data_IF_455580235505
#
_entry.id   IF_455580235505
#
_cell.length_a   1.000
_cell.length_b   1.000
_cell.length_c   1.000
_cell.angle_alpha   90.00
_cell.angle_beta   90.00
_cell.angle_gamma   90.00
#
_symmetry.space_group_name_H-M   'P 1'
#
loop_
_entity.id
_entity.type
_entity.pdbx_description
1 polymer ?
#
# COMPACT_ATOMS: atom_id res chain seq x y z
N UNK A 1 -10.11 -39.17 2.10
CA UNK A 1 -10.51 -38.13 1.94
C UNK A 1 -11.20 -37.48 2.86
N UNK A 2 -9.98 -36.27 3.18
CA UNK A 2 -9.93 -35.01 4.24
C UNK A 2 -11.29 -34.41 3.99
N UNK A 3 -12.10 -33.92 4.34
CA UNK A 3 -13.31 -33.09 3.85
C UNK A 3 -12.51 -31.53 4.56
N UNK A 4 -12.46 -31.64 2.96
CA UNK A 4 -11.79 -29.69 2.83
C UNK A 4 -13.10 -28.78 3.44
N UNK A 5 -12.56 -27.68 4.63
CA UNK A 5 -13.33 -26.72 5.22
C UNK A 5 -13.88 -26.06 3.69
N UNK A 6 -15.36 -26.32 3.96
CA UNK A 6 -16.27 -25.67 2.71
C UNK A 6 -16.39 -24.00 3.09
N UNK A 7 -15.45 -23.53 2.02
CA UNK A 7 -15.31 -22.13 2.40
C UNK A 7 -16.33 -21.29 1.38
N UNK A 8 -17.34 -21.96 0.41
CA UNK A 8 -18.18 -21.17 0.09
C UNK A 8 -19.15 -20.77 1.41
N UNK A 9 -19.67 -21.98 2.32
CA UNK A 9 -20.21 -21.43 3.16
C UNK A 9 -19.53 -20.48 4.24
N UNK A 10 -18.24 -20.74 4.36
CA UNK A 10 -17.75 -19.81 5.46
C UNK A 10 -17.75 -17.95 4.95
N UNK A 11 -17.39 -17.91 3.63
CA UNK A 11 -17.74 -16.48 3.16
C UNK A 11 -19.01 -15.90 2.99
N UNK A 12 -19.80 -17.00 2.73
CA UNK A 12 -21.53 -16.76 2.64
C UNK A 12 -21.94 -16.16 4.09
N UNK A 13 -21.41 -17.10 5.14
CA UNK A 13 -21.80 -16.62 6.69
C UNK A 13 -21.30 -15.44 7.18
N UNK A 14 -19.69 -14.84 7.10
CA UNK A 14 -19.33 -13.97 6.68
C UNK A 14 -19.62 -12.80 6.19
N UNK A 15 -20.52 -12.80 4.81
CA UNK A 15 -21.17 -11.87 3.97
C UNK A 15 -22.39 -11.24 4.92
N UNK A 16 -23.25 -12.15 5.23
CA UNK A 16 -24.22 -12.54 6.15
C UNK A 16 -24.23 -11.39 7.36
N UNK A 17 -23.33 -12.15 8.18
CA UNK A 17 -23.08 -11.49 9.61
C UNK A 17 -22.62 -10.16 9.38
N UNK A 18 -21.82 -9.91 8.19
CA UNK A 18 -20.78 -8.46 8.53
C UNK A 18 -21.64 -7.29 8.13
N UNK A 19 -22.80 -7.86 8.11
CA UNK A 19 -23.65 -6.62 7.20
C UNK A 19 -24.16 -5.48 8.48
N UNK A 20 -24.23 -5.90 9.45
CA UNK A 20 -23.93 -4.50 10.73
C UNK A 20 -22.93 -3.97 11.08
N UNK A 21 -21.73 -4.25 10.55
CA UNK A 21 -20.85 -4.21 11.37
C UNK A 21 -19.80 -3.07 11.05
N UNK A 22 -19.31 -2.18 11.60
CA UNK A 22 -18.38 -0.66 11.92
C UNK A 22 -17.01 -1.07 11.23
N UNK A 23 -16.81 -1.95 12.36
CA UNK A 23 -15.34 -2.65 12.60
C UNK A 23 -15.42 -4.04 12.97
N UNK A 24 -14.43 -4.42 13.22
CA UNK A 24 -13.91 -6.02 13.29
C UNK A 24 -11.82 -6.21 13.97
N UNK A 25 -12.42 -7.62 14.50
CA UNK A 25 -11.10 -7.69 15.44
C UNK A 25 -10.50 -8.86 14.95
N UNK A 26 -9.42 -9.17 14.70
CA UNK A 26 -8.45 -10.67 14.53
C UNK A 26 -8.03 -11.49 15.16
N UNK A 27 -8.14 -12.80 15.71
CA UNK A 27 -6.97 -13.22 16.51
C UNK A 27 -6.88 -14.23 15.43
N UNK A 28 -5.14 -14.38 15.27
CA UNK A 28 -4.78 -15.41 14.28
C UNK A 28 -4.13 -16.19 15.52
N UNK A 29 -4.42 -16.51 16.90
CA UNK A 29 -4.23 -17.26 17.34
C UNK A 29 -4.93 -19.04 17.21
N UNK A 30 -3.73 -19.81 16.93
CA UNK A 30 -4.22 -21.05 16.54
C UNK A 30 -4.87 -21.39 15.19
N UNK A 31 -4.96 -22.31 14.49
CA UNK A 31 -5.75 -22.87 13.41
C UNK A 31 -4.63 -23.51 12.39
N UNK A 32 -5.23 -23.98 11.73
CA UNK A 32 -4.14 -25.19 10.71
C UNK A 32 -4.09 -23.72 9.57
N UNK A 33 -2.98 -23.99 8.64
CA UNK A 33 -1.82 -23.08 7.91
C UNK A 33 -2.91 -22.68 6.50
N UNK A 34 -3.81 -23.64 6.46
CA UNK A 34 -5.24 -23.03 5.60
C UNK A 34 -6.20 -21.90 6.39
N UNK A 35 -6.42 -21.86 6.81
CA UNK A 35 -7.02 -20.91 7.86
C UNK A 35 -6.57 -19.72 8.08
N UNK A 36 -5.20 -19.78 8.17
CA UNK A 36 -4.17 -18.33 8.18
C UNK A 36 -4.23 -17.66 7.25
N UNK A 37 -3.94 -18.49 6.02
CA UNK A 37 -4.47 -17.59 4.57
C UNK A 37 -5.93 -17.20 4.26
N UNK A 38 -6.95 -18.16 4.79
CA UNK A 38 -8.73 -18.15 4.75
C UNK A 38 -8.80 -16.42 5.37
N UNK A 39 -8.03 -16.29 6.41
CA UNK A 39 -8.00 -15.02 7.65
C UNK A 39 -7.82 -13.70 6.68
N UNK A 40 -6.78 -13.89 6.21
CA UNK A 40 -5.82 -12.87 4.95
C UNK A 40 -7.24 -12.35 4.06
N UNK A 41 -7.72 -13.17 3.51
CA UNK A 41 -8.94 -13.25 2.51
C UNK A 41 -10.20 -12.23 3.23
N UNK A 42 -10.45 -13.16 4.15
CA UNK A 42 -11.83 -12.18 5.00
C UNK A 42 -11.68 -11.17 5.73
N UNK A 43 -10.47 -10.88 5.91
CA UNK A 43 -9.86 -9.51 6.25
C UNK A 43 -10.18 -8.63 4.96
N UNK A 44 -9.54 -9.08 3.72
CA UNK A 44 -9.70 -7.97 2.93
C UNK A 44 -11.15 -7.77 2.30
N UNK A 45 -12.08 -9.05 2.46
CA UNK A 45 -13.55 -8.64 1.93
C UNK A 45 -14.15 -8.11 3.17
N UNK A 46 -13.77 -7.89 3.80
CA UNK A 46 -14.66 -6.66 5.17
C UNK A 46 -14.02 -5.24 4.84
N UNK A 47 -12.84 -5.32 4.56
CA UNK A 47 -12.26 -4.58 3.95
C UNK A 47 -13.15 -3.36 2.84
N UNK A 48 -13.40 -4.31 2.19
CA UNK A 48 -13.75 -4.58 0.46
C UNK A 48 -15.35 -3.77 0.89
N UNK A 49 -16.09 -4.03 2.06
CA UNK A 49 -17.16 -3.93 2.37
C UNK A 49 -17.13 -2.09 3.48
N UNK A 50 -16.38 -1.86 3.44
CA UNK A 50 -15.78 -0.94 4.17
C UNK A 50 -16.34 -0.95 5.74
N UNK A 51 -15.62 -1.78 6.34
CA UNK A 51 -15.76 -2.20 7.67
C UNK A 51 -14.17 -2.51 8.49
N UNK A 52 -14.00 -1.57 9.32
CA UNK A 52 -12.48 -1.12 9.77
C UNK A 52 -12.12 -2.36 10.43
N UNK A 53 -10.90 -2.65 10.03
CA UNK A 53 -9.93 -3.86 11.23
C UNK A 53 -9.33 -3.22 12.16
N UNK A 54 -9.84 -3.15 13.06
CA UNK A 54 -9.36 -2.77 14.26
C UNK A 54 -7.79 -2.84 14.78
N UNK A 55 -7.64 -4.10 15.19
CA UNK A 55 -6.54 -4.82 15.35
C UNK A 55 -6.62 -6.42 15.07
N UNK A 56 -5.10 -6.28 14.74
CA UNK A 56 -4.77 -7.84 14.48
C UNK A 56 -4.09 -8.56 15.71
N UNK A 57 -3.88 -9.50 16.38
CA UNK A 57 -3.38 -10.08 17.42
C UNK A 57 -3.48 -11.29 17.35
N UNK A 58 -2.09 -11.89 17.85
CA UNK A 58 -1.84 -13.50 18.04
C UNK A 58 -1.44 -13.69 19.82
N UNK A 59 -1.96 -15.14 19.82
CA UNK A 59 -1.31 -15.04 21.53
C UNK A 59 0.01 -16.42 20.99
N UNK A 60 1.05 -16.25 21.72
CA UNK A 60 1.84 -16.56 21.46
C UNK A 60 2.15 -17.95 23.35
N UNK A 61 1.66 -18.89 22.71
CA UNK A 61 1.48 -20.00 23.58
C UNK A 61 2.62 -20.44 24.47
N UNK A 62 3.86 -20.30 22.83
CA UNK A 62 4.95 -21.25 23.53
C UNK A 62 5.88 -19.88 24.17
N UNK A 63 5.88 -18.98 24.14
CA UNK A 63 6.58 -18.24 25.39
C UNK A 63 6.56 -18.19 26.27
N UNK A 64 7.17 -18.44 27.51
CA UNK A 64 7.49 -18.16 29.01
C UNK A 64 7.67 -16.58 29.07
N UNK A 65 7.07 -15.73 30.19
CA UNK A 65 5.42 -15.91 29.99
C UNK A 65 4.72 -15.44 28.86
N UNK A 66 3.34 -16.39 28.25
CA UNK A 66 2.82 -16.68 27.68
C UNK A 66 2.55 -15.01 27.51
N UNK A 67 2.43 -13.98 26.14
CA UNK A 67 2.08 -13.36 25.23
C UNK A 67 1.27 -13.15 24.43
N UNK A 68 0.37 -11.78 24.66
CA UNK A 68 -0.39 -11.24 23.33
C UNK A 68 0.37 -10.77 22.40
N UNK A 69 0.91 -10.63 21.13
CA UNK A 69 1.80 -10.06 20.27
C UNK A 69 0.57 -8.96 19.51
N UNK A 70 0.42 -7.96 19.30
CA UNK A 70 0.28 -7.50 18.10
C UNK A 70 0.77 -7.01 16.79
N UNK A 71 0.18 -7.66 16.06
CA UNK A 71 0.26 -7.67 14.17
C UNK A 71 -0.18 -6.49 13.68
N UNK A 72 -0.25 -5.26 14.19
CA UNK A 72 -1.10 -4.31 13.99
C UNK A 72 0.21 -3.91 12.39
N UNK A 73 1.76 -3.77 12.72
CA UNK A 73 2.50 -3.61 12.26
C UNK A 73 3.12 -4.40 10.50
N UNK A 74 2.53 -5.53 11.26
CA UNK A 74 3.00 -6.15 9.76
C UNK A 74 1.27 -6.15 9.00
N UNK A 75 0.34 -5.77 9.34
CA UNK A 75 -1.32 -5.44 9.00
C UNK A 75 -0.49 -4.37 8.13
N UNK A 76 -0.26 -3.11 8.84
CA UNK A 76 -0.16 -1.99 8.24
C UNK A 76 0.83 -2.17 6.97
N UNK A 77 1.93 -2.52 7.26
CA UNK A 77 2.51 -3.14 5.91
C UNK A 77 1.79 -3.79 4.45
N UNK A 78 0.84 -4.73 4.96
CA UNK A 78 -0.41 -5.09 3.67
C UNK A 78 -0.73 -3.98 3.36
N UNK A 79 -1.19 -3.27 3.96
CA UNK A 79 -2.21 -1.83 3.69
C UNK A 79 -1.13 -0.79 2.66
N UNK A 80 0.31 -0.53 3.62
CA UNK A 80 0.78 -0.03 2.64
C UNK A 80 0.76 -0.71 0.85
N UNK A 81 1.77 -1.81 0.89
CA UNK A 81 1.42 -2.70 -0.35
C UNK A 81 0.31 -2.14 -1.38
N UNK A 82 -0.69 -2.31 -1.14
CA UNK A 82 -2.31 -1.75 -1.82
C UNK A 82 -2.43 -0.27 -1.89
N UNK A 83 -1.98 -0.07 -0.63
CA UNK A 83 -1.72 2.17 -1.34
C UNK A 83 -0.69 2.13 -2.40
N UNK A 84 0.34 1.38 -2.42
CA UNK A 84 1.41 1.59 -3.66
C UNK A 84 0.95 1.13 -4.75
N UNK A 85 0.36 -0.24 -4.87
CA UNK A 85 -0.45 -0.84 -5.84
C UNK A 85 -1.46 0.71 -6.27
N UNK A 86 -2.50 0.61 -5.73
CA UNK A 86 -3.18 1.56 -6.25
C UNK A 86 -2.41 2.85 -7.05
N UNK A 87 -1.49 3.53 -5.94
CA UNK A 87 -0.78 4.78 -6.60
C UNK A 87 -0.11 4.58 -8.45
N UNK A 88 0.52 2.85 -8.13
CA UNK A 88 1.37 2.79 -9.43
C UNK A 88 0.48 2.52 -10.78
N UNK A 89 -0.84 2.01 -10.28
CA UNK A 89 -1.86 1.28 -11.49
C UNK A 89 -2.36 2.87 -11.58
N UNK A 90 -2.98 3.18 -10.72
CA UNK A 90 -4.12 4.75 -11.09
C UNK A 90 -3.65 5.93 -10.70
N UNK A 91 -2.46 6.06 -10.11
CA UNK A 91 -2.16 7.50 -9.85
C UNK A 91 -2.58 8.22 -8.33
N UNK A 92 -3.75 7.28 -7.98
CA UNK A 92 -4.15 8.25 -6.74
C UNK A 92 -3.76 7.34 -5.34
N UNK A 93 -3.84 8.22 -4.22
CA UNK A 93 -3.37 8.13 -3.09
C UNK A 93 -4.08 7.42 -1.91
N UNK A 94 -5.34 7.63 -1.61
CA UNK A 94 -6.46 7.57 -1.54
C UNK A 94 -6.04 6.42 0.13
N UNK A 95 -5.59 4.96 -0.24
CA UNK A 95 -4.85 4.40 0.63
C UNK A 95 -3.68 4.90 1.19
N UNK A 96 -2.95 5.74 0.51
CA UNK A 96 -1.46 5.84 1.25
C UNK A 96 -2.05 6.61 2.23
N UNK A 97 -2.69 7.38 2.17
CA UNK A 97 -3.49 8.84 2.89
C UNK A 97 -3.92 8.53 4.42
N UNK A 98 -4.51 7.08 4.12
CA UNK A 98 -5.51 6.82 5.59
C UNK A 98 -4.50 6.02 6.23
N UNK A 99 -3.46 5.49 5.64
CA UNK A 99 -2.10 4.83 6.31
C UNK A 99 -1.19 5.66 7.05
N UNK A 100 -0.55 6.21 6.20
CA UNK A 100 0.08 8.15 6.66
C UNK A 100 -0.18 9.10 7.50
N UNK A 101 0.22 9.06 8.66
CA UNK A 101 -0.35 10.31 9.11
C UNK A 101 -0.13 11.32 8.03
N UNK A 102 -0.88 13.07 8.06
CA UNK A 102 -0.72 13.84 7.09
C UNK A 102 0.82 14.32 6.93
N UNK A 103 1.65 13.82 8.27
CA UNK A 103 2.94 14.45 8.10
C UNK A 103 4.16 13.83 7.67
N UNK A 104 4.29 12.90 6.73
CA UNK A 104 5.15 12.08 6.57
C UNK A 104 5.55 12.66 4.98
N UNK A 105 6.88 13.79 4.76
CA UNK A 105 6.82 14.35 3.89
C UNK A 105 7.16 13.96 2.42
N UNK A 106 7.32 12.37 2.43
CA UNK A 106 7.61 11.77 1.11
C UNK A 106 5.94 11.33 0.62
N UNK A 107 4.82 11.04 1.69
CA UNK A 107 3.40 10.74 1.52
C UNK A 107 3.24 12.28 0.46
N UNK A 108 3.38 13.67 1.41
CA UNK A 108 2.54 14.70 1.06
C UNK A 108 3.17 14.98 -0.71
N UNK A 109 4.84 14.36 -0.65
CA UNK A 109 4.97 14.72 -2.61
C UNK A 109 4.32 13.75 -3.36
N UNK A 110 4.05 12.85 -2.94
CA UNK A 110 3.34 11.50 -3.15
C UNK A 110 1.83 12.39 -3.65
N UNK A 111 1.11 12.40 -2.60
CA UNK A 111 -0.06 13.26 -2.79
C UNK A 111 -0.23 14.26 -3.79
N UNK A 112 0.85 15.29 -4.04
CA UNK A 112 0.52 16.67 -4.42
C UNK A 112 1.14 16.10 -5.90
N UNK A 113 1.95 15.39 -6.12
CA UNK A 113 2.30 14.91 -7.53
C UNK A 113 1.04 13.96 -8.48
N UNK A 114 0.42 13.21 -7.43
CA UNK A 114 -0.56 12.32 -7.89
C UNK A 114 -2.36 13.65 -8.02
N UNK A 115 -1.87 14.39 -7.32
CA UNK A 115 -3.37 15.50 -7.19
C UNK A 115 -3.00 16.40 -8.60
N UNK A 116 -1.91 16.93 -8.99
CA UNK A 116 -1.53 17.92 -10.11
C UNK A 116 -1.51 16.77 -11.27
N UNK A 117 -1.24 15.47 -11.04
CA UNK A 117 -1.50 14.25 -12.54
C UNK A 117 -2.92 14.46 -12.52
N UNK A 118 -3.48 14.11 -11.85
CA UNK A 118 -5.04 13.44 -11.86
C UNK A 118 -6.06 15.13 -12.55
N UNK A 119 -5.50 16.37 -11.76
CA UNK A 119 -6.31 16.85 -12.31
C UNK A 119 -5.92 18.30 -13.27
N UNK A 120 -5.05 17.50 -14.12
CA UNK A 120 -4.00 18.34 -15.24
C UNK A 120 -3.61 19.95 -14.88
N UNK A 121 -2.83 20.08 -13.67
CA UNK A 121 -2.25 21.11 -13.01
C UNK A 121 -0.59 21.58 -13.62
N UNK A 122 -0.80 21.47 -15.00
CA UNK A 122 0.04 21.69 -15.55
C UNK A 122 1.41 22.76 -15.35
N UNK A 123 0.72 24.13 -14.36
CA UNK A 123 1.73 25.51 -13.69
C UNK A 123 2.47 24.97 -12.65
N UNK A 124 2.25 24.03 -12.03
CA UNK A 124 2.30 23.24 -10.56
C UNK A 124 3.34 21.88 -10.76
N UNK A 125 3.24 20.92 -11.59
CA UNK A 125 3.58 19.83 -12.20
C UNK A 125 4.95 19.72 -11.85
N UNK A 126 5.87 20.56 -12.12
CA UNK A 126 7.37 20.63 -12.67
C UNK A 126 7.75 20.45 -10.97
N UNK A 127 7.43 21.94 -10.28
CA UNK A 127 7.51 21.81 -8.88
C UNK A 127 7.34 20.61 -7.77
N UNK A 128 6.42 19.96 -8.27
CA UNK A 128 5.95 18.54 -7.79
C UNK A 128 6.56 17.37 -7.90
N UNK A 129 7.08 17.20 -9.13
CA UNK A 129 8.12 16.32 -9.41
C UNK A 129 9.23 16.41 -8.71
N UNK A 130 10.13 17.53 -8.68
CA UNK A 130 10.99 18.00 -8.05
C UNK A 130 11.18 18.15 -6.38
N UNK A 131 9.71 17.96 -5.98
CA UNK A 131 9.77 17.72 -4.63
C UNK A 131 9.64 16.39 -4.28
N UNK A 132 9.30 15.76 -5.17
CA UNK A 132 8.97 13.87 -4.59
C UNK A 132 10.64 13.50 -5.13
N UNK A 133 11.14 14.31 -5.95
CA UNK A 133 12.47 13.61 -6.83
C UNK A 133 13.67 13.61 -5.17
N UNK A 134 13.48 15.16 -4.55
CA UNK A 134 14.39 15.39 -3.11
C UNK A 134 13.61 14.27 -1.86
N UNK A 135 12.34 14.28 -1.96
CA UNK A 135 11.90 13.51 -1.04
C UNK A 135 12.93 11.98 -1.35
N UNK A 136 12.82 11.62 -2.43
CA UNK A 136 12.91 10.10 -2.74
C UNK A 136 14.64 10.11 -2.12
N UNK A 137 15.05 10.81 -2.35
CA UNK A 137 16.37 10.91 -1.96
C UNK A 137 17.09 10.75 -0.63
N UNK A 138 16.00 11.71 0.72
CA UNK A 138 16.82 11.69 1.70
C UNK A 138 15.81 10.34 2.31
N UNK A 139 15.12 9.56 2.21
CA UNK A 139 14.80 8.73 2.44
C UNK A 139 15.73 7.24 2.07
N UNK A 140 16.58 7.23 2.55
CA UNK A 140 17.48 6.08 2.57
C UNK A 140 16.85 5.16 3.36
N UNK A 141 17.15 3.78 3.12
CA UNK A 141 16.68 2.81 4.08
C UNK A 141 17.68 2.72 5.85
N UNK A 142 16.65 2.52 6.89
CA UNK A 142 16.93 2.53 8.26
C UNK A 142 16.47 1.27 8.67
N UNK A 143 17.35 0.18 8.51
CA UNK A 143 16.41 -1.41 9.43
C UNK A 143 15.42 -1.72 9.48
N UNK A 144 14.28 -0.87 10.00
CA UNK A 144 13.26 -1.69 10.34
C UNK A 144 12.70 -1.93 8.82
N UNK A 145 11.63 -2.31 9.43
CA UNK A 145 10.50 -2.63 8.07
C UNK A 145 9.40 -1.35 7.56
N UNK A 146 9.14 -0.87 8.19
CA UNK A 146 8.48 0.32 7.45
C UNK A 146 9.82 1.04 6.70
N UNK A 147 10.68 1.17 6.66
CA UNK A 147 11.94 1.83 6.22
C UNK A 147 12.28 0.98 4.96
N UNK A 148 12.46 -0.71 4.90
CA UNK A 148 12.53 -1.14 3.92
C UNK A 148 11.28 -1.41 2.89
N UNK A 149 10.09 -1.15 3.38
CA UNK A 149 9.00 -0.98 2.47
C UNK A 149 8.98 0.59 1.53
N UNK A 150 9.55 1.76 2.43
CA UNK A 150 9.64 3.11 1.93
C UNK A 150 11.01 2.92 0.75
N UNK A 151 12.15 2.46 1.26
CA UNK A 151 12.66 1.84 0.34
C UNK A 151 12.31 1.45 -0.98
N UNK A 152 11.53 0.55 -1.03
CA UNK A 152 11.02 -0.23 -2.18
C UNK A 152 10.35 0.23 -2.71
N UNK A 153 9.18 1.42 -2.08
CA UNK A 153 8.37 2.50 -2.59
C UNK A 153 9.25 3.28 -3.68
N UNK A 154 10.28 3.75 -3.05
CA UNK A 154 11.55 4.61 -3.70
C UNK A 154 11.72 3.97 -4.74
N UNK A 155 12.16 2.86 -4.85
CA UNK A 155 12.91 2.06 -6.04
C UNK A 155 11.90 1.92 -7.14
N UNK A 156 10.70 1.72 -7.02
CA UNK A 156 9.36 1.79 -7.52
C UNK A 156 8.60 2.91 -8.25
N UNK A 157 8.93 3.78 -7.61
CA UNK A 157 8.65 5.38 -8.04
C UNK A 157 9.63 6.12 -9.17
N UNK A 158 10.55 5.97 -8.70
CA UNK A 158 11.88 6.06 -9.46
C UNK A 158 11.86 5.18 -10.90
N UNK A 159 11.18 4.34 -11.22
CA UNK A 159 11.54 3.39 -11.82
C UNK A 159 10.20 3.73 -12.89
N UNK A 160 8.78 3.76 -12.27
CA UNK A 160 8.01 4.28 -13.03
C UNK A 160 7.87 5.67 -13.64
N UNK A 161 7.61 6.23 -12.51
CA UNK A 161 7.69 7.97 -12.73
C UNK A 161 9.18 8.48 -13.40
N UNK A 162 10.55 8.12 -13.09
CA UNK A 162 11.56 9.01 -13.38
C UNK A 162 12.12 7.79 -14.52
N UNK A 163 11.63 6.56 -14.99
CA UNK A 163 12.16 5.65 -16.01
C UNK A 163 13.62 5.98 -15.83
N UNK A 164 14.02 4.56 -14.23
CA UNK A 164 15.73 4.33 -14.28
C UNK A 164 15.77 3.36 -15.19
N UNK A 165 15.86 3.13 -16.51
CA UNK A 165 16.98 2.98 -17.67
C UNK A 165 17.86 4.44 -17.75
N UNK A 166 19.48 4.28 -17.68
CA UNK A 166 20.18 5.53 -17.90
C UNK A 166 19.94 6.30 -19.25
N UNK A 167 18.48 6.02 -19.96
CA UNK A 167 18.34 6.33 -21.30
C UNK A 167 16.53 7.17 -21.23
N UNK A 168 15.73 7.20 -19.77
CA UNK A 168 14.97 7.88 -19.96
C UNK A 168 14.85 8.80 -18.76
N UNK A 169 15.68 9.97 -18.88
CA UNK A 169 15.32 10.97 -18.20
C UNK A 169 13.53 11.77 -18.26
N UNK A 170 12.83 11.41 -17.47
CA UNK A 170 11.64 12.26 -18.06
C UNK A 170 11.93 13.44 -17.62
N UNK A 171 13.01 13.99 -16.68
CA UNK A 171 13.01 15.53 -16.40
C UNK A 171 14.37 15.94 -17.41
N UNK A 172 14.69 16.76 -18.07
CA UNK A 172 15.73 17.72 -18.79
C UNK A 172 15.61 18.96 -18.30
N UNK A 173 16.48 19.43 -17.97
CA UNK A 173 16.73 20.46 -17.91
C UNK A 173 16.17 21.08 -16.26
N UNK A 174 15.56 20.50 -15.77
CA UNK A 174 14.14 20.56 -14.40
C UNK A 174 13.18 21.01 -14.87
N UNK A 175 13.05 20.59 -15.87
CA UNK A 175 11.50 20.28 -16.85
C UNK A 175 11.01 18.98 -17.28
N UNK A 176 9.52 18.50 -16.98
CA UNK A 176 9.64 17.27 -17.74
C UNK A 176 9.41 17.65 -19.39
N UNK A 177 10.26 16.67 -19.88
CA UNK A 177 9.78 16.15 -21.15
C UNK A 177 8.74 15.32 -21.82
N UNK A 178 7.25 16.35 -21.67
CA UNK A 178 6.03 15.73 -21.91
C UNK A 178 6.04 14.82 -23.44
N UNK A 179 6.93 15.03 -24.16
CA UNK A 179 7.09 14.33 -25.52
C UNK A 179 7.25 12.84 -24.78
N UNK A 180 8.53 12.38 -24.21
CA UNK A 180 9.02 11.72 -23.61
C UNK A 180 7.63 10.78 -22.22
N UNK A 181 7.54 11.58 -21.58
CA UNK A 181 6.26 11.32 -20.89
C UNK A 181 5.10 10.67 -21.58
N UNK A 182 5.18 10.57 -22.72
CA UNK A 182 3.71 10.45 -23.53
C UNK A 182 3.86 8.90 -24.13
N UNK A 183 5.48 9.00 -24.49
CA UNK A 183 5.94 7.81 -24.94
C UNK A 183 5.77 6.90 -24.08
N UNK A 184 6.40 7.51 -23.18
CA UNK A 184 6.55 6.15 -21.87
C UNK A 184 5.39 5.76 -21.60
N UNK A 185 4.25 6.67 -21.31
CA UNK A 185 2.58 6.50 -21.25
C UNK A 185 2.07 5.23 -21.75
N UNK A 186 2.38 5.33 -23.57
CA UNK A 186 1.96 4.47 -24.35
C UNK A 186 3.06 2.89 -24.48
N UNK A 187 4.24 3.09 -23.75
CA UNK A 187 4.94 1.71 -24.06
C UNK A 187 4.51 1.22 -22.64
N UNK A 188 4.13 1.48 -21.40
CA UNK A 188 4.27 1.29 -20.72
C UNK A 188 2.20 0.85 -20.05
N UNK A 189 1.51 1.29 -21.42
CA UNK A 189 0.03 0.63 -20.79
C UNK A 189 -0.74 1.45 -19.92
N UNK A 190 -0.35 2.66 -19.57
CA UNK A 190 -0.83 3.76 -18.64
C UNK A 190 -2.30 4.25 -19.15
#
# INVERSE_FOLDING_TARGET
ETDSPDYDKFYKDLNEESGNLDAFFVDYTGGLRDMSFLMVVAIRFLEFKNIECKKVIYSDFFSNPKKIKCLDSVYNLFQMINGMNEFVSSGTTRQLDDIFQKENPLILAIRNFSHATNVGDMAHIDEFVHKLAEELEKNTASGNLKDIMISSMNEIIRKKIFGVSENLSLIENGRIDYCRLIEWCIENKM
#
